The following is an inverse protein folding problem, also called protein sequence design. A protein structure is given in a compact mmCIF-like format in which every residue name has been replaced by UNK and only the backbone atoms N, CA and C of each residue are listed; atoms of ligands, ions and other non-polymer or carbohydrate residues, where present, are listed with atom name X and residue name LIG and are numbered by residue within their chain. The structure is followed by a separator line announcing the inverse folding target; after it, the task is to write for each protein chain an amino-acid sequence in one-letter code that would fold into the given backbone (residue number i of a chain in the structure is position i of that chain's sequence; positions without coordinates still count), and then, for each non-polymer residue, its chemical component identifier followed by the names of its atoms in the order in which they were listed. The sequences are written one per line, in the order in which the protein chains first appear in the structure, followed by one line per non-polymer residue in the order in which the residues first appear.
data_IF_645883789962
#
_entry.id   IF_645883789962
#
_cell.length_a   1.000
_cell.length_b   1.000
_cell.length_c   1.000
_cell.angle_alpha   90.00
_cell.angle_beta   90.00
_cell.angle_gamma   90.00
#
_symmetry.space_group_name_H-M   'P 1'
#
loop_
_entity.id
_entity.type
_entity.pdbx_description
1 polymer ?
#
# COMPACT_ATOMS: atom_id res chain seq x y z
N UNK A 1 9.41 19.18 -17.33
CA UNK A 1 10.14 18.16 -16.51
C UNK A 1 9.14 18.34 -15.42
N UNK A 2 8.62 16.37 -15.09
CA UNK A 2 8.04 16.34 -14.36
C UNK A 2 8.00 16.97 -12.81
N UNK A 3 7.05 17.86 -12.06
CA UNK A 3 7.46 17.61 -10.74
C UNK A 3 6.78 16.89 -9.94
N UNK A 4 7.22 17.13 -8.68
CA UNK A 4 6.57 16.52 -7.35
C UNK A 4 5.00 17.21 -7.27
N UNK A 5 4.88 18.37 -7.37
CA UNK A 5 3.99 19.12 -7.42
C UNK A 5 2.67 19.03 -8.59
N UNK A 6 3.35 18.69 -9.45
CA UNK A 6 2.22 18.27 -10.69
C UNK A 6 1.79 16.28 -10.51
N UNK A 7 2.37 15.87 -10.35
CA UNK A 7 2.43 14.43 -9.33
C UNK A 7 0.94 14.68 -8.30
N UNK A 8 1.30 15.51 -7.61
CA UNK A 8 0.41 15.42 -6.18
C UNK A 8 -1.14 16.08 -6.91
N UNK A 9 -0.81 17.18 -7.40
CA UNK A 9 -1.98 18.06 -8.16
C UNK A 9 -2.79 16.57 -9.16
N UNK A 10 -2.04 16.18 -9.89
CA UNK A 10 -2.68 14.86 -10.60
C UNK A 10 -3.89 14.22 -9.90
N UNK A 11 -2.86 13.40 -8.66
CA UNK A 11 -3.43 12.57 -7.83
C UNK A 11 -4.81 12.88 -7.28
N UNK A 12 -4.69 14.12 -6.56
CA UNK A 12 -5.75 14.92 -6.07
C UNK A 12 -6.80 14.97 -6.78
N UNK A 13 -6.64 15.89 -8.31
CA UNK A 13 -7.39 15.77 -9.49
C UNK A 13 -8.32 14.09 -9.58
N UNK A 14 -7.77 13.17 -9.56
CA UNK A 14 -8.11 11.79 -9.29
C UNK A 14 -8.76 11.50 -8.26
N UNK A 15 -8.70 11.90 -7.12
CA UNK A 15 -9.31 11.51 -5.69
C UNK A 15 -8.55 10.96 -4.84
N UNK A 16 -7.60 10.97 -4.26
CA UNK A 16 -6.31 11.30 -3.45
C UNK A 16 -7.07 12.31 -2.65
N UNK A 17 -6.86 11.61 -1.41
CA UNK A 17 -7.05 12.87 -0.53
C UNK A 17 -5.90 13.26 -0.01
N UNK A 18 -4.76 12.46 0.16
CA UNK A 18 -3.88 13.02 0.35
C UNK A 18 -2.71 12.52 0.06
N UNK A 19 -1.32 13.11 -0.26
CA UNK A 19 -0.39 12.65 -1.48
C UNK A 19 0.80 12.53 -0.96
N UNK A 20 2.03 12.02 -0.74
CA UNK A 20 3.07 11.84 -0.07
C UNK A 20 3.96 11.56 -0.98
N UNK A 21 5.08 12.07 -1.02
CA UNK A 21 6.72 11.62 -2.13
C UNK A 21 7.41 11.45 -0.88
N UNK A 22 8.26 10.10 -0.94
CA UNK A 22 9.18 9.52 -0.50
C UNK A 22 10.13 8.84 -1.08
N UNK A 23 11.27 9.02 0.05
CA UNK A 23 12.57 8.15 -1.09
C UNK A 23 12.48 6.62 -0.35
N UNK A 24 13.13 5.29 -1.29
CA UNK A 24 12.60 3.93 -1.15
C UNK A 24 14.03 3.90 -0.39
N UNK A 25 15.04 4.54 -0.15
CA UNK A 25 16.36 4.55 0.87
C UNK A 25 15.97 4.26 2.28
N UNK A 26 14.68 5.19 2.86
CA UNK A 26 14.17 4.94 4.14
C UNK A 26 13.43 3.59 4.58
N UNK A 27 13.33 2.32 3.59
CA UNK A 27 12.82 1.48 3.38
C UNK A 27 14.78 0.54 4.39
N UNK A 28 15.54 1.41 4.65
CA UNK A 28 17.09 1.00 4.97
C UNK A 28 16.61 -0.06 6.61
N UNK A 29 16.78 -1.23 7.12
CA UNK A 29 16.63 -2.15 7.79
C UNK A 29 15.08 -2.84 8.34
N UNK A 30 14.10 -2.32 6.80
CA UNK A 30 13.20 -3.20 6.94
C UNK A 30 13.86 -4.54 6.80
N UNK A 31 12.69 -5.91 7.11
CA UNK A 31 12.63 -7.22 7.11
C UNK A 31 12.74 -7.51 5.58
N UNK A 32 13.79 -7.98 4.70
CA UNK A 32 13.45 -7.85 2.94
C UNK A 32 12.02 -8.45 2.86
N UNK A 33 11.16 -8.91 3.27
CA UNK A 33 9.92 -9.61 2.61
C UNK A 33 9.20 -8.39 2.50
N UNK A 34 9.42 -7.32 3.20
CA UNK A 34 8.71 -6.22 3.76
C UNK A 34 9.14 -4.85 2.88
N UNK A 35 10.59 -4.67 2.33
CA UNK A 35 11.26 -3.87 2.20
C UNK A 35 10.79 -3.85 0.15
N UNK A 36 10.12 -2.48 -0.04
CA UNK A 36 9.92 -1.82 -1.45
C UNK A 36 11.04 -1.95 -2.68
N UNK A 37 12.56 -1.62 -2.06
CA UNK A 37 13.42 -1.81 -2.88
C UNK A 37 13.93 -3.26 -3.21
N UNK A 38 13.25 -4.35 -2.84
CA UNK A 38 13.41 -5.83 -3.50
C UNK A 38 12.57 -6.09 -4.65
N UNK A 39 11.10 -4.79 -4.89
CA UNK A 39 10.20 -5.29 -6.17
C UNK A 39 10.88 -4.46 -6.51
N UNK A 40 11.17 -3.19 -7.00
CA UNK A 40 11.65 -1.91 -8.02
C UNK A 40 12.59 -1.45 -7.75
N UNK A 41 13.99 -2.36 -7.73
CA UNK A 41 15.39 -1.98 -7.29
C UNK A 41 15.73 -0.91 -7.87
N UNK A 42 15.27 -0.22 -9.23
CA UNK A 42 15.67 1.10 -9.64
C UNK A 42 14.66 1.99 -9.60
N UNK A 43 13.67 1.72 -8.55
CA UNK A 43 12.92 3.05 -8.24
C UNK A 43 13.64 4.00 -7.17
N UNK A 44 13.55 5.38 -7.50
CA UNK A 44 14.42 6.63 -6.87
C UNK A 44 12.76 7.20 -5.99
N UNK A 45 11.95 6.73 -6.22
CA UNK A 45 10.81 7.71 -4.97
C UNK A 45 9.41 6.47 -5.14
N UNK A 46 8.77 6.82 -3.82
CA UNK A 46 7.59 5.95 -3.76
C UNK A 46 6.27 7.23 -3.54
N UNK A 47 5.08 7.17 -4.48
CA UNK A 47 4.49 8.04 -4.17
C UNK A 47 3.02 7.54 -3.40
N UNK A 48 2.66 7.74 -2.18
CA UNK A 48 1.89 7.27 -1.39
C UNK A 48 0.70 8.18 -1.59
N UNK A 49 -0.38 7.22 -1.35
CA UNK A 49 -1.56 7.72 -1.29
C UNK A 49 -2.85 7.57 -0.31
N UNK A 50 -3.53 8.41 0.35
CA UNK A 50 -4.57 8.26 1.09
C UNK A 50 -5.97 8.63 0.94
N UNK A 51 -6.19 8.12 1.33
CA UNK A 51 -8.41 7.58 0.94
C UNK A 51 -9.25 8.25 2.23
N UNK A 52 -10.12 8.77 2.00
CA UNK A 52 -10.91 9.13 3.47
C UNK A 52 -11.71 8.10 4.01
N UNK A 53 -12.15 7.36 4.90
CA UNK A 53 -13.24 6.75 4.92
C UNK A 53 -14.18 8.29 5.46
N UNK A 54 -15.69 8.73 4.83
CA UNK A 54 -16.17 9.17 5.48
C UNK A 54 -16.92 8.91 6.61
N UNK A 55 -16.86 9.51 7.85
CA UNK A 55 -17.72 9.61 9.21
C UNK A 55 -18.63 8.63 8.75
N UNK A 56 -19.72 9.46 8.41
CA UNK A 56 -20.90 8.68 7.88
C UNK A 56 -21.01 7.04 7.92
N UNK A 57 -20.18 6.47 7.46
CA UNK A 57 -19.86 5.11 7.28
C UNK A 57 -19.69 4.20 8.22
N UNK A 58 -19.30 5.06 9.52
CA UNK A 58 -18.78 4.29 10.73
C UNK A 58 -20.57 4.79 11.86
N UNK A 59 -21.39 5.64 11.67
CA UNK A 59 -22.46 6.00 12.15
C UNK A 59 -23.18 4.80 12.74
N UNK A 60 -23.73 3.77 11.39
CA UNK A 60 -24.37 2.91 11.65
C UNK A 60 -23.80 1.59 12.51
N UNK A 61 -22.31 1.63 13.02
CA UNK A 61 -21.53 1.00 14.04
C UNK A 61 -22.14 1.59 15.47
N UNK A 62 -21.70 2.88 15.44
CA UNK A 62 -22.00 3.60 16.89
C UNK A 62 -22.87 3.70 17.33
N UNK A 63 -24.15 3.88 16.44
CA UNK A 63 -25.47 3.87 16.48
C UNK A 63 -26.16 2.41 16.85
N UNK A 64 -25.37 1.02 16.79
CA UNK A 64 -26.11 0.28 16.64
C UNK A 64 -26.96 -0.08 15.77
N UNK A 65 -27.39 0.32 14.05
CA UNK A 65 -28.29 0.40 13.36
C UNK A 65 -27.63 -0.22 11.92
N UNK A 66 -26.49 -0.17 11.39
CA UNK A 66 -26.09 -0.45 10.26
C UNK A 66 -24.60 -0.73 10.08
N UNK A 67 -24.35 -1.78 10.42
CA UNK A 67 -22.55 -2.67 10.92
C UNK A 67 -22.06 -2.79 9.35
N UNK A 68 -22.82 -3.12 7.94
CA UNK A 68 -22.13 -2.98 7.01
C UNK A 68 -21.30 -2.09 5.74
N UNK A 69 -21.99 -0.90 6.06
CA UNK A 69 -21.63 0.00 5.41
C UNK A 69 -20.03 0.30 5.37
N UNK A 70 -19.79 0.26 6.81
CA UNK A 70 -18.02 0.33 6.61
C UNK A 70 -17.42 -0.82 5.56
N UNK A 71 -17.05 -2.19 6.19
CA UNK A 71 -16.91 -2.87 5.63
C UNK A 71 -16.98 -2.95 3.81
N UNK A 72 -18.04 -2.25 3.41
CA UNK A 72 -18.59 -2.79 2.56
C UNK A 72 -18.05 -1.05 1.65
N UNK A 73 -18.71 -0.20 2.11
CA UNK A 73 -18.24 0.88 1.27
C UNK A 73 -16.92 1.49 1.62
N UNK A 74 -16.71 1.72 3.22
CA UNK A 74 -15.62 2.35 3.37
C UNK A 74 -14.25 1.24 3.34
N UNK A 75 -14.09 0.14 3.77
CA UNK A 75 -13.14 -0.81 3.05
C UNK A 75 -12.70 -1.86 2.04
N UNK A 76 -13.78 -2.35 1.66
CA UNK A 76 -14.26 -2.84 0.10
C UNK A 76 -13.70 -2.38 -1.01
N UNK A 77 -14.75 -1.24 -0.83
CA UNK A 77 -14.69 -0.37 -1.99
C UNK A 77 -13.87 0.58 -2.19
N UNK A 78 -12.96 1.14 -0.97
CA UNK A 78 -11.96 1.96 -1.19
C UNK A 78 -10.56 1.19 -2.25
N UNK A 79 -10.72 0.07 -1.17
CA UNK A 79 -9.48 -1.12 -1.52
C UNK A 79 -9.56 -1.72 -2.91
N UNK A 80 -10.59 -1.95 -3.26
CA UNK A 80 -10.67 -2.85 -3.97
C UNK A 80 -11.28 -2.20 -5.58
N UNK A 81 -11.94 -1.04 -5.67
CA UNK A 81 -12.39 -0.26 -7.33
C UNK A 81 -11.66 1.18 -7.17
N UNK A 82 -12.16 1.74 -5.66
CA UNK A 82 -12.16 3.27 -5.84
C UNK A 82 -10.10 3.81 -6.20
N UNK A 83 -9.24 3.11 -4.92
CA UNK A 83 -7.82 3.78 -4.91
C UNK A 83 -7.08 2.85 -5.85
N UNK A 84 -7.95 1.48 -6.80
CA UNK A 84 -7.00 1.13 -7.64
C UNK A 84 -7.06 2.08 -9.02
N UNK A 85 -7.96 2.56 -9.12
CA UNK A 85 -8.44 3.39 -10.15
C UNK A 85 -7.90 4.65 -10.24
N UNK A 86 -7.59 5.03 -9.01
CA UNK A 86 -6.78 6.18 -8.69
C UNK A 86 -5.56 6.07 -8.81
N UNK A 87 -5.11 4.72 -8.63
CA UNK A 87 -3.74 4.37 -8.78
C UNK A 87 -3.18 4.16 -10.26
N UNK A 88 -3.65 3.32 -10.92
CA UNK A 88 -3.81 3.18 -12.13
C UNK A 88 -3.97 4.60 -13.30
N UNK A 89 -5.04 5.80 -13.11
CA UNK A 89 -4.57 6.49 -13.24
C UNK A 89 -3.28 7.51 -13.59
N UNK A 90 -2.40 7.74 -12.15
CA UNK A 90 -1.67 8.07 -11.50
C UNK A 90 -0.39 7.17 -12.15
N UNK A 91 -0.26 6.01 -12.76
CA UNK A 91 0.93 5.36 -13.31
C UNK A 91 0.69 5.85 -14.72
N UNK A 92 -0.06 6.05 -15.34
CA UNK A 92 -0.69 6.43 -16.93
C UNK A 92 -0.09 7.59 -17.06
N UNK A 93 -0.38 8.52 -16.04
CA UNK A 93 0.36 10.18 -16.03
C UNK A 93 1.78 9.81 -16.12
N UNK A 94 2.48 9.10 -15.17
CA UNK A 94 3.81 9.25 -14.80
C UNK A 94 4.08 8.58 -16.26
N UNK A 95 4.00 7.47 -16.63
CA UNK A 95 4.44 6.87 -18.27
C UNK A 95 4.14 8.60 -19.29
N UNK A 96 3.26 8.54 -19.62
CA UNK A 96 3.24 9.82 -20.20
C UNK A 96 4.18 10.78 -20.39
N UNK A 97 4.61 11.10 -19.17
CA UNK A 97 5.74 12.13 -19.02
C UNK A 97 7.01 11.46 -18.85
N UNK A 98 7.21 10.06 -19.33
CA UNK A 98 8.16 9.33 -19.73
C UNK A 98 8.84 8.35 -18.30
N UNK A 99 7.97 8.25 -17.20
CA UNK A 99 7.93 7.33 -16.00
C UNK A 99 7.51 6.20 -15.84
N UNK A 100 8.26 4.99 -15.66
CA UNK A 100 7.35 3.97 -15.12
C UNK A 100 6.70 3.96 -14.10
N UNK A 101 5.20 3.57 -14.50
CA UNK A 101 4.61 4.05 -13.15
C UNK A 101 4.19 2.71 -12.97
N UNK A 102 4.73 1.77 -11.71
CA UNK A 102 4.52 0.46 -10.91
C UNK A 102 3.49 0.69 -9.95
N UNK A 103 2.29 1.04 -10.03
CA UNK A 103 1.35 1.00 -9.48
C UNK A 103 0.69 -0.52 -8.27
N UNK A 104 1.42 0.03 -6.90
CA UNK A 104 0.98 -1.35 -5.67
C UNK A 104 -0.38 -0.91 -5.26
N UNK A 105 -0.87 -1.94 -5.17
CA UNK A 105 -2.53 -1.70 -4.03
C UNK A 105 -1.87 -2.69 -3.03
N UNK A 106 -2.67 -2.44 -1.67
CA UNK A 106 -2.78 -2.77 -0.48
C UNK A 106 -3.22 -4.38 -0.09
N UNK A 107 -3.90 -4.81 -1.24
CA UNK A 107 -4.20 -6.29 -0.98
C UNK A 107 -4.03 -6.93 -2.14
N UNK A 108 -4.25 -8.38 -1.52
CA UNK A 108 -3.95 -9.56 -2.50
C UNK A 108 -2.34 -10.11 -2.75
N UNK A 109 -1.64 -9.33 -2.20
CA UNK A 109 -0.26 -10.22 -2.11
C UNK A 109 0.17 -11.12 -0.75
N UNK A 110 0.10 -12.71 -1.13
CA UNK A 110 0.66 -13.68 -0.41
C UNK A 110 2.50 -13.42 -0.11
N UNK A 111 2.86 -13.32 0.97
CA UNK A 111 3.89 -13.48 1.39
C UNK A 111 4.63 -15.04 2.30
N UNK A 112 5.59 -14.85 2.20
CA UNK A 112 6.28 -16.26 3.13
C UNK A 112 6.40 -15.98 4.41
N UNK A 113 5.72 -14.98 5.18
CA UNK A 113 5.58 -14.51 6.26
C UNK A 113 4.38 -14.21 6.51
N UNK A 114 3.39 -13.92 7.56
CA UNK A 114 2.20 -13.24 8.25
C UNK A 114 2.32 -11.78 7.58
N UNK A 115 1.25 -11.16 6.62
CA UNK A 115 1.17 -9.70 6.72
C UNK A 115 0.54 -8.90 8.28
N UNK A 116 0.06 -9.75 8.98
CA UNK A 116 -0.61 -9.47 9.88
C UNK A 116 0.68 -9.81 11.47
N UNK A 117 1.48 -10.72 11.49
CA UNK A 117 2.20 -10.82 12.27
C UNK A 117 3.54 -11.18 12.38
N UNK A 118 4.01 -11.26 10.97
CA UNK A 118 5.35 -11.43 10.28
C UNK A 118 5.64 -12.55 10.79
N UNK A 119 4.87 -13.37 11.35
CA UNK A 119 5.55 -14.87 11.69
C UNK A 119 5.41 -15.72 10.21
N UNK A 120 6.68 -16.51 9.88
CA UNK A 120 7.45 -17.37 9.16
C UNK A 120 6.65 -18.85 9.60
N UNK A 121 6.05 -19.15 10.91
CA UNK A 121 5.42 -20.42 10.97
C UNK A 121 3.78 -20.26 11.05
N UNK A 122 3.48 -19.42 10.91
CA UNK A 122 1.93 -19.28 11.29
C UNK A 122 1.44 -20.54 10.35
N UNK A 123 0.21 -21.02 10.87
CA UNK A 123 -0.76 -22.10 9.81
C UNK A 123 -1.05 -21.53 8.69
N UNK A 124 -0.92 -22.16 7.46
CA UNK A 124 -1.17 -21.87 6.02
C UNK A 124 -2.94 -22.10 6.09
N UNK A 125 -3.37 -22.74 7.29
CA UNK A 125 -4.71 -22.69 7.32
C UNK A 125 -5.83 -21.21 7.34
N UNK A 126 -4.82 -20.48 8.05
CA UNK A 126 -5.81 -18.87 8.38
C UNK A 126 -4.94 -18.08 6.93
N UNK A 127 -4.59 -18.53 5.70
CA UNK A 127 -4.73 -18.38 4.36
C UNK A 127 -3.38 -17.19 4.07
N UNK A 128 -2.39 -16.71 5.12
CA UNK A 128 -2.11 -15.66 5.20
C UNK A 128 0.07 -15.85 4.42
N UNK A 129 -0.12 -17.07 4.00
CA UNK A 129 1.14 -17.21 3.87
C UNK A 129 1.51 -18.67 2.32
N UNK A 130 2.75 -17.81 1.90
CA UNK A 130 2.67 -19.18 0.77
C UNK A 130 3.78 -19.80 1.10
N UNK A 131 3.20 -21.49 1.23
CA UNK A 131 3.86 -22.46 1.78
C UNK A 131 5.29 -23.21 1.19
N UNK A 132 5.58 -22.89 -0.37
CA UNK A 132 6.50 -23.16 -1.31
C UNK A 132 6.78 -22.06 -1.99
N UNK A 133 8.10 -21.55 -0.96
CA UNK A 133 8.49 -20.27 -2.35
C UNK A 133 9.78 -19.94 -1.88
N UNK A 134 10.84 -20.11 -3.04
CA UNK A 134 12.29 -20.15 -3.08
C UNK A 134 12.71 -18.48 -3.69
N UNK A 135 13.78 -18.13 -3.04
CA UNK A 135 14.61 -16.94 -3.79
C UNK A 135 14.73 -17.40 -5.18
N UNK A 136 14.56 -16.62 -6.32
CA UNK A 136 15.08 -16.55 -7.45
C UNK A 136 16.34 -16.43 -7.55
N UNK A 137 17.30 -15.81 -6.49
CA UNK A 137 18.57 -15.57 -6.56
C UNK A 137 19.44 -15.64 -5.17
N UNK A 138 20.29 -15.34 -5.07
CA UNK A 138 21.05 -15.75 -3.65
C UNK A 138 20.98 -14.22 -2.97
N UNK A 139 20.82 -14.06 -1.89
CA UNK A 139 20.59 -12.79 -1.35
C UNK A 139 19.37 -11.75 -1.74
N UNK A 140 18.78 -12.44 -2.58
CA UNK A 140 17.20 -12.31 -2.30
C UNK A 140 15.80 -12.49 -1.22
N UNK A 141 14.85 -11.71 -1.13
CA UNK A 141 13.44 -12.65 -0.49
C UNK A 141 13.07 -13.34 -1.21
N UNK A 142 12.47 -14.14 -1.19
CA UNK A 142 11.36 -15.23 -1.89
C UNK A 142 10.20 -14.56 -2.91
N UNK A 143 10.14 -14.55 -3.70
CA UNK A 143 9.23 -14.19 -4.52
C UNK A 143 7.26 -13.65 -3.82
N UNK A 144 6.67 -12.65 -4.49
CA UNK A 144 5.74 -12.19 -3.50
C UNK A 144 5.89 -11.51 -2.23
N UNK A 145 6.78 -10.60 -2.56
CA UNK A 145 7.48 -9.93 -1.66
C UNK A 145 6.35 -8.51 -1.29
N UNK A 146 5.83 -8.19 -0.33
CA UNK A 146 4.66 -7.15 -0.06
C UNK A 146 5.19 -6.56 1.31
N UNK A 147 5.88 -5.28 0.44
CA UNK A 147 6.06 -4.11 1.45
C UNK A 147 5.50 -3.70 2.56
N UNK A 148 5.83 -3.28 3.64
CA UNK A 148 5.22 -2.81 4.64
C UNK A 148 4.51 -1.15 4.33
N UNK A 149 3.19 -1.59 4.14
CA UNK A 149 2.33 -0.41 3.84
C UNK A 149 1.94 0.83 4.98
N UNK A 150 2.45 0.60 6.00
CA UNK A 150 2.88 1.36 7.13
C UNK A 150 3.87 2.08 7.08
N UNK A 151 4.90 1.47 6.78
CA UNK A 151 6.58 2.09 6.76
C UNK A 151 5.88 2.79 5.68
N UNK A 152 5.84 2.15 4.45
CA UNK A 152 5.51 3.56 3.10
C UNK A 152 4.67 4.40 3.52
N UNK A 153 3.76 4.53 4.47
CA UNK A 153 2.87 5.76 4.17
C UNK A 153 3.46 6.45 5.24
N UNK A 154 4.20 6.32 6.38
CA UNK A 154 4.86 6.96 7.01
C UNK A 154 6.41 8.00 6.29
N UNK A 155 7.22 6.71 5.65
CA UNK A 155 7.89 7.35 4.42
C UNK A 155 7.53 8.49 3.63
N UNK A 156 6.70 8.38 2.86
CA UNK A 156 5.52 9.64 2.53
C UNK A 156 5.15 10.69 2.99
N UNK A 157 4.98 10.39 4.04
CA UNK A 157 4.63 11.72 5.18
C UNK A 157 3.09 11.73 5.32
N UNK A 158 2.57 10.74 5.19
CA UNK A 158 1.17 10.36 4.99
C UNK A 158 0.51 10.60 6.13
N UNK A 159 1.23 10.09 7.79
CA UNK A 159 1.18 9.95 9.18
C UNK A 159 2.08 9.45 9.72
N UNK A 160 1.48 9.47 11.31
CA UNK A 160 2.28 8.18 11.73
C UNK A 160 1.93 7.19 11.79
N UNK A 161 2.64 6.29 13.00
CA UNK A 161 2.09 4.87 12.92
C UNK A 161 1.49 4.94 14.47
N UNK A 162 0.28 4.89 14.53
CA UNK A 162 -0.52 4.91 15.94
C UNK A 162 -0.55 3.04 16.59
N UNK A 163 -0.35 3.58 18.13
CA UNK A 163 -0.69 2.57 18.94
C UNK A 163 -1.50 1.38 18.36
N UNK A 164 -2.68 1.09 17.32
CA UNK A 164 -3.36 0.39 16.88
C UNK A 164 -2.61 -0.05 15.97
N UNK A 165 -2.11 0.55 15.34
CA UNK A 165 -0.98 0.16 14.05
C UNK A 165 -1.66 0.83 12.75
N UNK A 166 -2.63 1.25 13.09
CA UNK A 166 -3.02 2.16 12.50
C UNK A 166 -2.80 4.02 11.97
N UNK A 167 -3.17 5.06 10.98
CA UNK A 167 -2.52 5.75 10.76
C UNK A 167 -4.29 6.80 10.87
#
# INVERSE_FOLDING_TARGET
MLTSEDVKTFARSRGADLVGIGDLSRFEGAPPEMDARHLFPDARAMVGLAFRIPRGYLRGIEEGTNFYQYPSMGYANINENYAPGVLHDLACFLEDHGYEGAAYRNTGGRMVCSDMTGDYDESPDFGRRIRYSEPVAPGRPAPDVMFSFRIAAFICGLGEIGYSKMF
#
